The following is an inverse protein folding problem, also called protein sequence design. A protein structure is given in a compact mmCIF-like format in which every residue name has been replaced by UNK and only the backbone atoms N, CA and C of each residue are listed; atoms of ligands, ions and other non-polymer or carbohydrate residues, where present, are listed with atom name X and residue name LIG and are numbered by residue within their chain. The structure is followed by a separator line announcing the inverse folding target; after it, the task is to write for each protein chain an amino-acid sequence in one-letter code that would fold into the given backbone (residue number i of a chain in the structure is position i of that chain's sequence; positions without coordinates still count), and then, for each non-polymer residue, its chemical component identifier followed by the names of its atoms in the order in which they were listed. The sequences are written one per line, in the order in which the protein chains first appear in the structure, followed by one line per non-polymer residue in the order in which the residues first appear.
data_IF_100241744544
#
_entry.id   IF_100241744544
#
_cell.length_a   1.000
_cell.length_b   1.000
_cell.length_c   1.000
_cell.angle_alpha   90.00
_cell.angle_beta   90.00
_cell.angle_gamma   90.00
#
_symmetry.space_group_name_H-M   'P 1'
#
loop_
_entity.id
_entity.type
_entity.pdbx_description
1 polymer ?
#
# COMPACT_ATOMS: atom_id res chain seq x y z
N UNK A 1 -28.81 21.23 14.88
CA UNK A 1 -28.73 19.76 14.42
C UNK A 1 -28.00 19.57 13.29
N UNK A 2 -27.26 18.55 13.68
CA UNK A 2 -26.49 18.46 12.57
C UNK A 2 -26.65 17.52 11.15
N UNK A 3 -27.21 17.86 9.97
CA UNK A 3 -27.66 16.97 8.73
C UNK A 3 -26.28 16.08 8.65
N UNK A 4 -26.37 15.03 9.05
CA UNK A 4 -24.89 14.28 8.64
C UNK A 4 -25.67 13.83 7.44
N UNK A 5 -24.94 14.36 6.08
CA UNK A 5 -24.93 13.91 4.82
C UNK A 5 -24.75 12.40 4.79
N UNK A 6 -25.61 11.94 5.19
CA UNK A 6 -25.23 10.52 4.55
C UNK A 6 -26.26 10.20 2.92
N UNK A 7 -25.68 10.75 2.20
CA UNK A 7 -25.59 10.81 0.70
C UNK A 7 -25.94 9.45 0.64
N UNK A 8 -26.88 8.67 0.66
CA UNK A 8 -27.19 7.10 -0.19
C UNK A 8 -25.91 6.80 -1.55
N UNK A 9 -25.62 5.80 -1.40
CA UNK A 9 -24.53 5.62 -2.45
C UNK A 9 -25.82 5.09 -4.52
N UNK A 10 -25.50 6.31 -4.73
CA UNK A 10 -25.97 6.33 -6.42
C UNK A 10 -25.50 5.60 -7.10
N UNK A 11 -25.80 4.40 -7.73
CA UNK A 11 -25.64 3.47 -8.75
C UNK A 11 -24.88 4.94 -9.73
N UNK A 12 -23.92 4.78 -10.72
CA UNK A 12 -23.12 5.51 -11.76
C UNK A 12 -23.82 5.09 -12.83
N UNK A 13 -24.53 6.05 -13.23
CA UNK A 13 -25.79 5.44 -14.55
C UNK A 13 -24.54 5.95 -15.88
N UNK A 14 -23.39 6.02 -15.95
CA UNK A 14 -22.10 5.64 -17.00
C UNK A 14 -21.24 5.26 -16.32
N UNK A 15 -20.84 3.97 -16.99
CA UNK A 15 -19.75 3.20 -16.44
C UNK A 15 -18.05 3.66 -17.00
N UNK A 16 -18.06 4.67 -18.00
CA UNK A 16 -16.61 5.53 -18.48
C UNK A 16 -16.89 7.03 -17.45
N UNK A 17 -18.17 7.10 -16.77
CA UNK A 17 -18.38 8.32 -15.91
C UNK A 17 -17.02 8.82 -14.85
N UNK A 18 -16.63 9.77 -14.63
CA UNK A 18 -15.57 10.07 -13.55
C UNK A 18 -15.92 9.21 -12.41
N UNK A 19 -14.48 8.84 -11.81
CA UNK A 19 -14.86 8.14 -10.20
C UNK A 19 -13.70 9.15 -9.69
N UNK A 20 -12.38 9.04 -9.87
CA UNK A 20 -11.31 10.08 -9.45
C UNK A 20 -10.87 10.61 -10.58
N UNK A 21 -10.49 12.10 -9.92
CA UNK A 21 -9.43 13.16 -10.37
C UNK A 21 -7.93 13.40 -9.88
N UNK A 22 -7.08 12.42 -10.24
CA UNK A 22 -5.92 12.94 -9.46
C UNK A 22 -4.57 14.00 -10.73
N UNK A 23 -4.63 14.36 -9.77
CA UNK A 23 -3.02 15.82 -10.17
C UNK A 23 -1.50 14.90 -10.04
N UNK A 24 -1.00 15.01 -11.67
CA UNK A 24 0.18 14.98 -11.72
C UNK A 24 1.15 16.28 -12.04
N UNK A 25 2.59 16.36 -11.49
CA UNK A 25 3.23 17.26 -11.80
C UNK A 25 3.20 17.78 -13.17
N UNK A 26 2.99 16.99 -14.46
CA UNK A 26 3.44 17.33 -15.77
C UNK A 26 4.97 18.03 -16.16
N UNK A 27 5.47 17.67 -17.20
CA UNK A 27 6.29 17.86 -17.64
C UNK A 27 6.74 19.68 -18.13
N UNK A 28 5.22 20.17 -18.20
CA UNK A 28 5.16 21.80 -18.25
C UNK A 28 4.91 22.64 -17.32
N UNK A 29 5.31 22.09 -16.19
CA UNK A 29 4.69 22.67 -15.26
C UNK A 29 3.37 22.96 -14.42
N UNK A 30 2.32 22.99 -15.11
CA UNK A 30 1.14 22.87 -14.96
C UNK A 30 0.75 21.63 -14.59
N UNK A 31 0.33 21.05 -13.19
CA UNK A 31 -0.39 20.03 -12.93
C UNK A 31 -1.09 19.44 -13.68
N UNK A 32 -1.59 18.40 -14.26
CA UNK A 32 -2.54 17.52 -15.51
C UNK A 32 -3.33 16.78 -14.74
N UNK A 33 -4.58 16.94 -14.72
CA UNK A 33 -5.63 16.15 -14.07
C UNK A 33 -5.50 14.61 -14.59
N UNK A 34 -5.40 13.57 -14.48
CA UNK A 34 -5.28 11.99 -14.85
C UNK A 34 -6.84 11.68 -14.10
N UNK A 35 -7.96 11.25 -15.26
CA UNK A 35 -9.14 11.11 -14.62
C UNK A 35 -8.89 9.52 -14.68
N UNK A 36 -9.85 9.53 -14.23
CA UNK A 36 -9.88 7.54 -13.29
C UNK A 36 -11.66 7.42 -13.76
N UNK A 37 -11.83 6.81 -14.33
CA UNK A 37 -13.24 6.30 -14.97
C UNK A 37 -13.76 5.43 -13.85
N UNK A 38 -15.11 5.56 -13.86
CA UNK A 38 -15.42 3.87 -12.83
C UNK A 38 -15.00 2.92 -12.95
N UNK A 39 -15.41 2.43 -14.51
CA UNK A 39 -14.50 0.84 -15.31
C UNK A 39 -13.42 1.05 -15.04
N UNK A 40 -12.62 1.81 -15.19
CA UNK A 40 -10.75 1.74 -15.06
C UNK A 40 -10.47 1.43 -13.61
N UNK A 41 -11.06 2.20 -12.73
CA UNK A 41 -10.81 1.68 -11.18
C UNK A 41 -11.19 0.44 -10.88
N UNK A 42 -12.17 -0.03 -11.08
CA UNK A 42 -13.10 -1.27 -11.17
C UNK A 42 -12.01 -2.42 -11.61
N UNK A 43 -11.62 -2.36 -12.67
CA UNK A 43 -10.60 -3.40 -13.38
C UNK A 43 -9.39 -3.30 -12.68
N UNK A 44 -9.04 -1.92 -11.97
CA UNK A 44 -7.92 -2.19 -11.33
C UNK A 44 -7.64 -3.01 -10.23
N UNK A 45 -8.69 -2.52 -9.92
CA UNK A 45 -9.12 -3.48 -8.33
C UNK A 45 -9.44 -4.87 -8.56
N UNK A 46 -9.87 -5.68 -9.53
CA UNK A 46 -9.69 -6.81 -9.97
C UNK A 46 -8.86 -7.41 -10.15
N UNK A 47 -7.97 -6.72 -11.08
CA UNK A 47 -6.22 -7.07 -11.35
C UNK A 47 -5.82 -7.59 -10.36
N UNK A 48 -5.87 -5.88 -9.10
CA UNK A 48 -4.73 -6.01 -7.78
C UNK A 48 -5.72 -7.30 -7.29
N UNK A 49 -6.46 -7.64 -6.87
CA UNK A 49 -7.34 -8.57 -5.76
C UNK A 49 -6.58 -9.95 -6.35
N UNK A 50 -6.74 -10.16 -7.78
CA UNK A 50 -6.42 -11.21 -8.11
C UNK A 50 -4.69 -11.79 -7.91
N UNK A 51 -3.94 -10.82 -8.00
CA UNK A 51 -2.49 -10.60 -8.29
C UNK A 51 -1.62 -10.43 -6.87
N UNK A 52 -2.59 -9.87 -5.99
CA UNK A 52 -1.65 -9.55 -4.79
C UNK A 52 -2.75 -10.06 -3.26
N UNK A 53 -3.80 -10.51 -3.90
CA UNK A 53 -4.38 -10.79 -2.59
C UNK A 53 -4.65 -12.38 -2.37
N UNK A 54 -3.45 -13.42 -1.88
CA UNK A 54 -3.89 -14.85 -1.74
C UNK A 54 -4.88 -14.85 -0.94
N UNK A 55 -6.42 -15.96 -1.01
CA UNK A 55 -6.55 -16.22 -0.01
C UNK A 55 -6.29 -17.77 0.23
N UNK A 56 -6.12 -18.32 1.76
CA UNK A 56 -7.05 -17.71 2.63
C UNK A 56 -6.24 -16.99 3.78
N UNK A 57 -5.24 -16.35 3.46
CA UNK A 57 -4.87 -14.81 4.59
C UNK A 57 -5.82 -13.93 4.55
N UNK A 58 -6.08 -13.07 5.78
CA UNK A 58 -7.07 -12.50 5.57
C UNK A 58 -6.09 -11.37 5.63
N UNK A 59 -6.59 -10.38 4.93
CA UNK A 59 -5.44 -9.77 4.34
C UNK A 59 -5.92 -8.15 5.19
N UNK A 60 -4.68 -7.11 5.87
CA UNK A 60 -4.80 -6.25 6.58
C UNK A 60 -3.95 -5.48 6.26
N UNK A 61 -4.45 -4.34 4.92
CA UNK A 61 -3.83 -3.25 4.05
C UNK A 61 -3.24 -2.44 5.38
N UNK A 62 -1.94 -2.24 5.27
CA UNK A 62 -1.11 -1.03 5.56
C UNK A 62 -0.78 -0.19 4.52
N UNK A 63 -0.63 1.18 4.28
CA UNK A 63 -0.38 1.61 3.38
C UNK A 63 0.40 2.96 3.88
N UNK A 64 1.58 3.26 3.67
CA UNK A 64 2.10 4.90 3.62
C UNK A 64 1.87 5.76 2.47
N UNK A 65 1.81 5.14 1.07
CA UNK A 65 0.92 6.03 0.31
C UNK A 65 0.37 7.07 1.13
N UNK A 66 -0.21 8.57 0.57
CA UNK A 66 -1.07 9.53 0.41
C UNK A 66 -2.23 9.00 -0.41
N UNK A 67 -3.53 9.46 0.20
CA UNK A 67 -4.79 9.32 -1.14
C UNK A 67 -4.79 10.05 -1.81
N UNK A 68 -3.98 11.44 -2.13
CA UNK A 68 -4.18 12.23 -3.58
C UNK A 68 -2.98 11.15 -4.32
N UNK A 69 -2.40 10.21 -3.97
CA UNK A 69 -1.99 9.20 -4.78
C UNK A 69 -2.53 7.78 -5.17
N UNK A 70 -2.25 8.19 -6.57
CA UNK A 70 -2.82 6.58 -7.43
C UNK A 70 -2.89 5.50 -6.60
N UNK A 71 -1.49 5.09 -5.99
CA UNK A 71 -1.55 3.83 -5.37
C UNK A 71 -2.49 4.43 -3.92
N UNK A 72 -2.53 5.60 -3.62
CA UNK A 72 -3.44 5.33 -2.34
C UNK A 72 -5.03 5.06 -2.37
N UNK A 73 -4.95 6.20 -3.39
CA UNK A 73 -6.72 5.61 -3.65
C UNK A 73 -7.44 4.42 -4.17
N UNK A 74 -6.06 3.67 -4.97
CA UNK A 74 -6.58 2.45 -5.70
C UNK A 74 -6.70 1.17 -4.29
N UNK A 75 -5.50 1.60 -3.33
CA UNK A 75 -5.48 0.54 -2.47
C UNK A 75 -6.67 0.90 -0.90
N UNK A 76 -6.68 2.20 -1.27
CA UNK A 76 -8.27 2.73 -0.10
C UNK A 76 -9.89 2.32 -0.93
N UNK A 77 -9.78 2.06 -2.53
CA UNK A 77 -10.94 1.63 -2.74
C UNK A 77 -10.76 0.12 -2.92
N UNK A 78 -9.80 -0.73 -2.99
CA UNK A 78 -9.67 -2.02 -2.71
C UNK A 78 -10.15 -2.62 -0.96
N UNK A 79 -9.84 -1.67 -0.11
CA UNK A 79 -10.07 -1.90 0.92
C UNK A 79 -11.84 -1.17 1.33
N UNK A 80 -12.61 -0.86 0.59
CA UNK A 80 -13.75 -0.41 0.79
C UNK A 80 -14.40 -1.33 -0.04
N UNK A 81 -14.33 -1.39 -1.37
CA UNK A 81 -14.98 -2.60 -2.21
C UNK A 81 -15.03 -4.53 -1.65
N UNK A 82 -13.74 -4.90 -1.38
CA UNK A 82 -13.69 -6.03 -0.82
C UNK A 82 -13.62 -6.16 0.68
N UNK A 83 -14.02 -5.12 1.92
CA UNK A 83 -14.47 -5.20 3.35
C UNK A 83 -12.88 -5.47 3.74
N UNK A 84 -11.97 -5.12 3.19
CA UNK A 84 -10.86 -5.61 3.97
C UNK A 84 -9.87 -4.31 5.02
N UNK A 85 -9.75 -5.07 6.44
CA UNK A 85 -9.44 -4.11 7.11
C UNK A 85 -7.71 -2.81 7.02
N UNK A 86 -7.96 -1.34 6.93
CA UNK A 86 -6.55 -0.66 6.16
C UNK A 86 -6.18 0.32 7.59
N UNK A 87 -5.02 0.24 7.39
CA UNK A 87 -4.21 1.06 8.18
C UNK A 87 -3.63 2.00 7.15
N UNK A 88 -3.58 3.66 7.89
CA UNK A 88 -3.12 4.35 7.34
C UNK A 88 -2.62 5.68 8.26
N UNK A 89 -1.47 6.45 8.06
CA UNK A 89 -1.46 7.63 8.84
C UNK A 89 -1.82 9.17 8.51
N UNK A 90 -2.13 9.73 9.51
CA UNK A 90 -2.77 10.60 8.73
C UNK A 90 -1.71 11.96 8.54
N UNK A 91 -0.56 11.73 8.98
CA UNK A 91 0.77 12.46 8.19
C UNK A 91 1.73 11.27 8.21
N UNK A 92 2.35 12.11 7.98
CA UNK A 92 4.14 11.68 6.72
C UNK A 92 4.25 10.78 8.35
N UNK A 93 4.66 9.21 7.85
CA UNK A 93 4.80 8.26 9.32
C UNK A 93 6.29 8.27 9.29
N UNK A 94 7.10 7.92 10.54
CA UNK A 94 8.10 8.20 10.98
C UNK A 94 8.65 6.34 10.44
N UNK A 95 9.88 6.06 9.98
CA UNK A 95 10.27 4.91 10.13
C UNK A 95 9.61 3.93 11.33
N UNK A 96 9.91 4.44 12.30
CA UNK A 96 10.20 3.57 13.93
C UNK A 96 8.15 3.69 13.84
N UNK A 97 7.56 4.19 13.66
CA UNK A 97 6.48 4.23 13.39
C UNK A 97 5.60 3.41 12.36
N UNK A 98 6.12 3.27 11.48
CA UNK A 98 5.69 2.35 10.39
C UNK A 98 6.20 1.15 11.09
N UNK A 99 7.47 0.56 11.56
CA UNK A 99 7.80 -0.72 12.00
C UNK A 99 6.81 -1.44 13.78
N UNK A 100 6.92 -0.07 14.23
CA UNK A 100 6.12 -0.32 15.79
C UNK A 100 4.60 -0.63 15.37
N UNK A 101 3.78 0.12 14.16
CA UNK A 101 2.47 -0.10 13.75
C UNK A 101 2.24 -1.32 13.06
N UNK A 102 3.59 -2.11 12.50
CA UNK A 102 3.30 -3.57 12.27
C UNK A 102 3.37 -4.67 12.85
N UNK A 103 3.93 -4.58 13.80
CA UNK A 103 3.82 -5.02 15.60
C UNK A 103 2.82 -5.24 16.40
N UNK A 104 2.06 -3.82 16.17
CA UNK A 104 0.78 -3.75 17.26
C UNK A 104 -0.18 -4.26 16.33
N UNK A 105 -0.40 -3.91 15.20
CA UNK A 105 -1.70 -4.23 14.11
C UNK A 105 -1.11 -5.79 13.63
N UNK A 106 -0.28 -5.90 13.07
CA UNK A 106 0.07 -7.06 12.58
C UNK A 106 -0.28 -7.11 11.32
N UNK A 107 -0.69 -6.14 10.34
CA UNK A 107 -0.50 -5.87 8.63
C UNK A 107 -0.13 -7.40 8.00
N UNK A 108 -0.66 -7.79 7.31
CA UNK A 108 -0.36 -8.77 6.32
C UNK A 108 -0.04 -8.59 4.71
N UNK A 109 -0.53 -7.36 4.63
CA UNK A 109 0.16 -6.64 3.84
C UNK A 109 0.57 -5.25 3.45
N UNK A 110 1.73 -5.08 3.14
CA UNK A 110 2.14 -3.45 3.04
C UNK A 110 2.23 -2.69 1.57
N UNK A 111 2.25 -1.54 1.54
CA UNK A 111 2.51 -0.87 -0.01
C UNK A 111 3.34 0.17 0.64
N UNK A 112 4.65 0.32 0.28
CA UNK A 112 5.68 1.47 0.69
C UNK A 112 6.46 1.41 -0.79
N UNK A 113 6.75 3.16 -0.38
CA UNK A 113 7.85 3.72 -1.54
C UNK A 113 9.29 2.77 -1.08
N UNK A 114 9.81 2.82 -2.04
CA UNK A 114 11.32 2.41 -2.35
C UNK A 114 12.76 2.87 -0.97
N UNK A 115 12.24 4.21 -1.15
CA UNK A 115 12.78 4.72 0.00
C UNK A 115 12.64 4.87 1.60
N UNK A 116 10.96 4.58 1.55
CA UNK A 116 10.90 4.34 3.01
C UNK A 116 11.13 2.62 3.34
N UNK A 117 11.27 1.93 2.12
CA UNK A 117 11.45 0.02 2.78
C UNK A 117 13.13 -0.17 3.19
N UNK A 118 13.92 1.19 2.28
CA UNK A 118 15.20 0.92 2.13
C UNK A 118 15.32 1.35 3.86
N UNK A 119 14.90 2.42 4.13
CA UNK A 119 15.33 3.13 5.63
C UNK A 119 14.51 2.02 6.53
N UNK A 120 13.68 1.86 6.56
CA UNK A 120 13.30 0.50 7.52
C UNK A 120 14.27 -0.92 7.69
N UNK A 121 14.93 -1.07 6.53
CA UNK A 121 15.51 -1.89 6.59
C UNK A 121 16.91 -1.36 7.24
N UNK A 122 17.53 -0.48 7.17
CA UNK A 122 18.67 0.11 8.08
C UNK A 122 18.55 0.32 9.23
N UNK A 123 17.32 0.67 9.49
CA UNK A 123 16.21 0.87 11.17
C UNK A 123 16.56 0.05 11.84
N UNK A 124 16.20 -1.60 11.39
CA UNK A 124 16.58 -3.01 11.32
C UNK A 124 17.59 -3.30 11.83
N UNK A 125 18.21 -3.16 11.10
CA UNK A 125 19.83 -3.66 10.82
C UNK A 125 20.69 -3.04 11.69
N UNK A 126 20.23 -1.79 12.44
CA UNK A 126 21.07 -0.90 13.35
C UNK A 126 20.28 -1.24 14.71
N UNK A 127 19.22 -1.66 14.60
CA UNK A 127 18.40 -2.19 16.41
C UNK A 127 18.42 -2.96 16.33
N UNK A 128 19.33 -4.20 15.51
CA UNK A 128 19.38 -5.56 15.93
C UNK A 128 18.00 -6.25 15.49
N UNK A 129 17.25 -5.95 14.58
CA UNK A 129 15.94 -6.53 14.70
C UNK A 129 14.87 -6.29 15.83
N UNK A 130 14.79 -5.14 16.59
CA UNK A 130 14.19 -5.06 17.28
C UNK A 130 13.08 -5.08 17.14
N UNK A 131 12.15 -4.54 15.83
CA UNK A 131 10.32 -4.79 15.49
C UNK A 131 10.21 -5.94 14.98
N UNK A 132 9.06 -6.50 15.39
CA UNK A 132 8.16 -7.93 15.52
C UNK A 132 7.77 -7.71 13.61
N UNK A 133 8.08 -7.89 12.65
CA UNK A 133 7.32 -7.65 11.53
C UNK A 133 7.01 -8.62 10.75
N UNK A 134 6.91 -10.15 11.37
CA UNK A 134 6.90 -11.41 10.68
C UNK A 134 4.91 -11.39 10.46
N UNK A 135 4.44 -9.88 10.83
CA UNK A 135 2.82 -10.36 10.22
C UNK A 135 2.52 -9.87 9.24
N UNK A 136 3.96 -9.81 8.47
CA UNK A 136 3.74 -8.96 6.98
C UNK A 136 3.76 -10.73 5.78
N UNK A 137 3.47 -10.74 5.05
CA UNK A 137 3.04 -11.66 4.08
C UNK A 137 3.55 -11.53 2.41
N UNK A 138 3.05 -10.20 2.04
CA UNK A 138 2.91 -9.58 1.06
C UNK A 138 3.65 -7.73 1.34
N UNK A 139 4.54 -7.54 0.66
CA UNK A 139 5.45 -5.99 0.63
C UNK A 139 5.78 -5.68 -0.78
N UNK A 140 4.61 -4.85 -1.02
CA UNK A 140 4.63 -3.97 -2.32
C UNK A 140 5.62 -3.29 -2.29
N UNK A 141 6.56 -2.64 -3.20
CA UNK A 141 7.49 -1.76 -3.06
C UNK A 141 7.08 -0.99 -4.53
N UNK A 142 6.91 0.35 -4.42
CA UNK A 142 6.61 1.27 -5.97
C UNK A 142 6.73 2.66 -5.67
N UNK A 143 6.12 3.25 -6.65
CA UNK A 143 6.98 5.08 -6.88
C UNK A 143 8.35 5.66 -7.02
N UNK A 144 9.03 4.57 -7.22
CA UNK A 144 10.51 4.84 -7.93
C UNK A 144 11.22 3.22 -8.57
N UNK A 145 12.16 3.11 -9.62
CA UNK A 145 12.82 2.34 -9.91
C UNK A 145 13.50 1.57 -8.43
N UNK A 146 13.61 0.41 -8.15
CA UNK A 146 13.92 -0.27 -7.29
C UNK A 146 14.80 -1.37 -7.99
N UNK A 147 16.24 -1.36 -7.67
CA UNK A 147 17.27 -2.65 -8.51
C UNK A 147 17.25 -3.37 -8.17
N UNK A 148 17.52 -4.99 -8.64
CA UNK A 148 17.49 -6.45 -8.16
C UNK A 148 18.34 -6.51 -7.13
N UNK A 149 19.09 -5.85 -6.68
CA UNK A 149 20.31 -6.07 -5.60
C UNK A 149 20.14 -5.32 -4.33
N UNK A 150 18.97 -4.19 -4.44
CA UNK A 150 18.32 -3.69 -3.28
C UNK A 150 16.85 -4.21 -3.24
N UNK A 151 16.26 -5.19 -3.74
CA UNK A 151 15.32 -5.97 -3.69
C UNK A 151 15.97 -7.27 -3.13
N UNK A 152 16.43 -7.90 -3.38
CA UNK A 152 17.30 -9.07 -2.59
C UNK A 152 17.67 -9.23 -1.30
N UNK A 153 18.27 -7.57 -1.21
CA UNK A 153 18.95 -7.09 0.07
C UNK A 153 18.00 -7.28 1.17
N UNK A 154 17.01 -6.05 0.93
CA UNK A 154 15.84 -5.70 1.59
C UNK A 154 14.92 -7.45 1.57
N UNK A 155 14.83 -8.55 0.96
CA UNK A 155 14.59 -9.82 1.55
C UNK A 155 15.34 -10.53 2.21
N UNK A 156 16.42 -10.08 2.38
CA UNK A 156 17.60 -11.21 3.41
C UNK A 156 17.79 -10.49 4.58
N UNK A 157 17.43 -8.66 4.86
CA UNK A 157 17.62 -8.27 5.76
C UNK A 157 16.53 -8.17 6.56
N UNK A 158 15.32 -7.62 5.92
CA UNK A 158 14.59 -6.99 6.26
C UNK A 158 13.09 -7.90 6.70
N UNK A 159 12.65 -8.89 5.85
CA UNK A 159 11.70 -9.72 5.56
C UNK A 159 12.32 -10.84 6.19
N UNK A 160 13.21 -11.42 5.91
CA UNK A 160 13.87 -13.07 6.32
C UNK A 160 14.84 -13.12 6.57
N UNK A 161 15.05 -12.19 8.50
CA UNK A 161 16.18 -12.12 9.06
C UNK A 161 16.61 -13.63 9.23
N UNK A 162 18.30 -13.52 8.87
CA UNK A 162 18.37 -15.04 9.40
C UNK A 162 18.33 -15.95 10.74
N UNK A 163 17.60 -17.02 10.68
CA UNK A 163 17.35 -17.89 11.39
C UNK A 163 16.04 -17.88 11.77
N UNK A 164 15.20 -17.07 10.95
CA UNK A 164 13.68 -17.05 10.85
C UNK A 164 13.17 -17.46 8.88
N UNK A 165 12.64 -18.89 9.00
CA UNK A 165 12.11 -19.48 7.52
C UNK A 165 10.87 -19.01 8.07
N UNK A 166 10.47 -18.32 7.05
CA UNK A 166 8.78 -17.98 6.62
C UNK A 166 9.22 -17.91 5.21
N UNK A 167 9.00 -18.89 4.46
CA UNK A 167 8.74 -19.30 3.37
C UNK A 167 7.59 -18.57 2.43
N UNK A 168 6.62 -17.88 3.56
CA UNK A 168 5.48 -16.91 3.03
C UNK A 168 5.40 -15.89 2.37
N UNK A 169 6.70 -14.85 2.65
CA UNK A 169 6.77 -13.06 2.86
C UNK A 169 7.54 -13.45 1.60
N UNK A 170 6.56 -12.84 0.46
CA UNK A 170 6.89 -12.42 -0.75
C UNK A 170 6.95 -10.60 -0.77
N UNK A 171 8.17 -10.42 -1.67
CA UNK A 171 8.00 -8.79 -2.15
C UNK A 171 8.05 -8.60 -3.79
N UNK A 172 6.97 -8.38 -4.05
CA UNK A 172 7.02 -7.88 -5.07
C UNK A 172 7.63 -6.12 -5.51
N UNK A 173 7.80 -5.87 -6.63
CA UNK A 173 8.05 -3.99 -7.27
C UNK A 173 7.11 -4.23 -8.03
N UNK A 174 6.59 -2.82 -8.05
CA UNK A 174 5.34 -2.27 -8.99
C UNK A 174 5.71 -0.96 -9.60
#
# INVERSE_FOLDING_TARGET
AEEILFVRPIKSKNPIGPCAIIYSSGTTGTPKGIYLSDDSLKSALISFKQSLMEEPIENKFMMTSPIFWYTGILLMMLGIHFGKPRLFFSTKSTTEQILSSIGKFKPTFLMTGVAAINEMMSCQMANGHKYNIQSLTTCVVGGSPMRADLQKTVVNNLLRPVGKDTDQTSVRCI
#
